data_IF_527977656633
#
_entry.id   IF_527977656633
#
_cell.length_a   1.000
_cell.length_b   1.000
_cell.length_c   1.000
_cell.angle_alpha   90.00
_cell.angle_beta   90.00
_cell.angle_gamma   90.00
#
_symmetry.space_group_name_H-M   'P 1'
#
loop_
_entity.id
_entity.type
_entity.pdbx_description
1 polymer ?
#
# COMPACT_ATOMS: atom_id res chain seq x y z
N UNK A 1 32.84 -7.34 -45.26
CA UNK A 1 31.49 -7.09 -45.55
C UNK A 1 31.20 -5.25 -45.25
N UNK A 2 30.29 -4.99 -45.93
CA UNK A 2 30.22 -3.36 -45.38
C UNK A 2 29.66 -3.10 -44.41
N UNK A 3 30.78 -1.92 -43.43
CA UNK A 3 30.01 -1.07 -42.30
C UNK A 3 28.75 -1.03 -41.98
N UNK A 4 28.08 -0.22 -42.80
CA UNK A 4 26.89 0.08 -43.24
C UNK A 4 25.69 -1.39 -41.86
N UNK A 5 26.15 -2.73 -42.25
CA UNK A 5 25.68 -3.96 -41.73
C UNK A 5 25.95 -3.98 -40.42
N UNK A 6 26.92 -3.58 -40.34
CA UNK A 6 28.03 -3.43 -38.69
C UNK A 6 27.20 -2.82 -37.58
N UNK A 7 27.11 -1.33 -37.77
CA UNK A 7 26.68 -0.06 -37.48
C UNK A 7 24.76 -0.74 -37.43
N UNK A 8 23.94 -1.06 -38.05
CA UNK A 8 22.38 -1.34 -37.77
C UNK A 8 22.30 -2.10 -36.61
N UNK A 9 23.42 -3.54 -37.12
CA UNK A 9 23.41 -4.62 -35.55
C UNK A 9 23.72 -4.24 -34.45
N UNK A 10 24.78 -3.31 -34.51
CA UNK A 10 25.09 -2.43 -33.00
C UNK A 10 23.84 -1.66 -32.66
N UNK A 11 22.99 -0.55 -33.43
CA UNK A 11 22.08 -0.16 -32.80
C UNK A 11 21.22 -1.06 -32.51
N UNK A 12 20.87 -2.16 -33.18
CA UNK A 12 19.50 -2.99 -33.05
C UNK A 12 20.17 -3.94 -31.18
N UNK A 13 21.14 -4.20 -31.04
CA UNK A 13 21.65 -4.88 -29.59
C UNK A 13 21.51 -3.72 -28.83
N UNK A 14 22.20 -2.43 -29.02
CA UNK A 14 21.93 -1.33 -27.89
C UNK A 14 20.98 -0.98 -27.80
N UNK A 15 19.11 -1.04 -28.56
CA UNK A 15 18.29 -1.08 -28.54
C UNK A 15 17.13 -2.24 -27.66
N UNK A 16 17.86 -3.72 -27.96
CA UNK A 16 17.43 -4.60 -26.98
C UNK A 16 17.75 -4.22 -25.72
N UNK A 17 19.24 -4.15 -25.22
CA UNK A 17 19.68 -3.99 -24.24
C UNK A 17 19.08 -2.73 -23.46
N UNK A 18 18.67 -1.59 -23.93
CA UNK A 18 18.08 -0.60 -23.06
C UNK A 18 16.59 -1.29 -23.00
N UNK A 19 15.58 -1.85 -24.10
CA UNK A 19 14.68 -2.09 -23.61
C UNK A 19 14.78 -3.48 -22.47
N UNK A 20 15.33 -4.18 -22.34
CA UNK A 20 15.45 -5.36 -21.65
C UNK A 20 15.82 -5.03 -20.08
N UNK A 21 16.06 -3.70 -19.46
CA UNK A 21 16.89 -3.00 -18.69
C UNK A 21 15.31 -1.64 -18.07
N UNK A 22 14.63 -1.48 -19.22
CA UNK A 22 13.17 -0.63 -19.13
C UNK A 22 12.31 -1.40 -17.98
N UNK A 23 12.18 -2.68 -17.93
CA UNK A 23 10.95 -3.28 -17.24
C UNK A 23 11.01 -3.14 -15.79
N UNK A 24 10.12 -2.04 -15.00
CA UNK A 24 10.45 -1.84 -13.97
C UNK A 24 10.15 -2.61 -13.00
N UNK A 25 9.13 -3.84 -13.35
CA UNK A 25 8.54 -5.02 -12.50
C UNK A 25 9.70 -6.08 -12.01
N UNK A 26 10.73 -6.51 -12.96
CA UNK A 26 12.20 -7.14 -12.41
C UNK A 26 12.69 -6.76 -11.08
N UNK A 27 12.85 -5.25 -10.91
CA UNK A 27 12.82 -4.79 -9.52
C UNK A 27 11.90 -5.03 -8.43
N UNK A 28 10.91 -5.40 -8.70
CA UNK A 28 9.66 -5.08 -7.84
C UNK A 28 9.19 -6.34 -7.96
N UNK A 29 9.48 -7.56 -7.97
CA UNK A 29 8.71 -8.98 -8.19
C UNK A 29 7.69 -9.18 -7.33
N UNK A 30 6.79 -8.37 -7.48
CA UNK A 30 5.05 -7.85 -7.08
C UNK A 30 5.35 -7.52 -6.05
N UNK A 31 5.11 -5.85 -6.16
CA UNK A 31 4.87 -4.95 -5.09
C UNK A 31 3.33 -5.78 -4.52
N UNK A 32 3.32 -7.25 -3.84
CA UNK A 32 1.97 -7.85 -3.29
C UNK A 32 1.79 -7.11 -2.03
N UNK A 33 0.40 -5.99 -2.24
CA UNK A 33 -0.07 -5.49 -0.92
C UNK A 33 -0.23 -6.49 -0.15
N UNK A 34 0.31 -6.60 0.87
CA UNK A 34 -0.23 -7.68 1.54
C UNK A 34 -0.78 -7.04 2.46
N UNK A 35 -2.21 -7.24 3.06
CA UNK A 35 -3.23 -6.70 4.02
C UNK A 35 -2.48 -7.22 5.36
N UNK A 36 -2.31 -6.24 6.04
CA UNK A 36 -2.31 -6.65 7.34
C UNK A 36 -3.27 -5.89 8.58
N UNK A 37 -4.35 -7.05 8.71
CA UNK A 37 -5.31 -7.04 9.49
C UNK A 37 -5.58 -6.71 10.81
N UNK A 38 -4.24 -7.14 11.49
CA UNK A 38 -3.66 -6.89 12.80
C UNK A 38 -3.91 -4.96 12.88
N UNK A 39 -3.24 -5.06 11.74
CA UNK A 39 -2.89 -2.91 11.99
C UNK A 39 -4.37 -2.25 11.19
N UNK A 40 -5.52 -2.95 11.17
CA UNK A 40 -6.49 -2.65 10.01
C UNK A 40 -8.10 -2.68 10.94
N UNK A 41 -8.88 -1.57 11.00
CA UNK A 41 -10.20 -1.81 11.70
C UNK A 41 -11.01 -0.84 10.17
N UNK A 42 -12.11 -1.85 10.36
CA UNK A 42 -13.32 -1.33 9.89
C UNK A 42 -14.59 -1.85 10.19
N UNK A 43 -15.80 -0.98 9.75
CA UNK A 43 -17.30 -1.66 10.07
C UNK A 43 -17.72 -2.68 9.28
N UNK A 44 -18.62 -3.25 9.78
CA UNK A 44 -20.02 -2.48 10.28
C UNK A 44 -19.65 -4.01 11.72
N UNK A 45 -18.99 -4.84 11.70
CA UNK A 45 -18.67 -4.92 13.23
C UNK A 45 -16.86 -4.37 14.10
N UNK A 46 -17.12 -2.92 14.02
CA UNK A 46 -15.75 -3.20 14.15
C UNK A 46 -15.32 -2.96 15.63
N UNK A 47 -16.33 -2.69 16.45
CA UNK A 47 -16.49 -2.78 17.99
C UNK A 47 -16.71 -4.55 18.25
N UNK A 48 -16.60 -4.64 19.50
CA UNK A 48 -17.38 -6.05 20.43
C UNK A 48 -18.36 -5.34 21.11
N UNK A 49 -18.93 -6.25 21.86
CA UNK A 49 -20.12 -5.84 22.57
C UNK A 49 -19.51 -4.77 23.82
N UNK A 50 -18.54 -5.19 24.35
CA UNK A 50 -17.71 -4.44 25.12
C UNK A 50 -17.16 -2.92 24.70
N UNK A 51 -17.90 -2.70 23.87
CA UNK A 51 -16.99 -1.50 22.92
C UNK A 51 -15.11 -1.70 22.55
N UNK A 52 -14.41 -2.79 22.95
CA UNK A 52 -12.95 -2.68 22.33
C UNK A 52 -13.23 -2.72 20.78
N UNK A 53 -12.00 -2.92 20.75
CA UNK A 53 -11.50 -2.89 18.69
C UNK A 53 -10.64 -3.98 18.88
N UNK A 54 -10.58 -5.30 18.07
CA UNK A 54 -9.70 -6.10 17.84
C UNK A 54 -8.40 -5.48 17.92
N UNK A 55 -7.47 -5.53 18.75
CA UNK A 55 -5.86 -5.61 17.91
C UNK A 55 -5.42 -4.46 18.14
N UNK A 56 -6.60 -3.01 18.47
CA UNK A 56 -6.26 -1.84 19.46
C UNK A 56 -6.73 -1.33 20.89
N UNK A 57 -5.73 -0.49 21.41
CA UNK A 57 -6.14 0.65 22.24
C UNK A 57 -6.43 1.78 22.07
N UNK A 58 -7.39 1.93 22.59
CA UNK A 58 -7.97 3.42 23.01
C UNK A 58 -8.17 4.37 24.44
N UNK A 59 -7.86 5.28 24.58
CA UNK A 59 -8.04 6.23 25.87
C UNK A 59 -8.50 7.65 25.17
N UNK A 60 -9.24 8.11 26.22
CA UNK A 60 -9.21 9.68 26.07
C UNK A 60 -10.74 9.68 25.84
N UNK A 61 -11.45 10.09 25.16
CA UNK A 61 -12.74 10.87 24.65
C UNK A 61 -12.94 9.58 23.09
N UNK A 62 -12.01 8.98 23.24
CA UNK A 62 -12.28 8.44 21.69
C UNK A 62 -13.56 7.10 22.06
N UNK A 63 -14.54 6.94 20.99
CA UNK A 63 -15.75 6.63 20.96
C UNK A 63 -15.98 5.49 19.64
N UNK A 64 -15.65 3.93 20.11
CA UNK A 64 -15.89 3.22 19.37
C UNK A 64 -17.40 2.64 19.17
N UNK A 65 -18.06 2.26 17.75
CA UNK A 65 -18.99 2.11 17.43
C UNK A 65 -18.82 0.62 16.68
N UNK A 66 -19.91 0.27 15.57
CA UNK A 66 -20.01 -0.63 14.71
C UNK A 66 -19.53 -0.37 13.45
N UNK A 67 -20.08 1.16 13.46
CA UNK A 67 -19.22 1.51 11.79
C UNK A 67 -17.93 2.18 11.91
N UNK A 68 -17.92 2.49 12.62
CA UNK A 68 -16.70 3.96 12.77
C UNK A 68 -16.32 4.18 14.30
N UNK A 69 -15.05 4.57 14.28
CA UNK A 69 -14.66 5.20 15.70
C UNK A 69 -14.39 6.32 15.73
N UNK A 70 -15.13 7.28 16.50
CA UNK A 70 -14.97 8.64 17.00
C UNK A 70 -14.02 9.33 17.80
N UNK A 71 -12.84 9.89 17.19
CA UNK A 71 -11.68 9.74 17.60
C UNK A 71 -11.63 10.40 19.08
N UNK A 72 -12.88 12.10 18.73
CA UNK A 72 -12.91 12.55 19.53
C UNK A 72 -14.30 13.58 19.40
N UNK A 73 -15.09 13.89 19.98
CA UNK A 73 -16.43 14.40 19.87
C UNK A 73 -16.05 15.99 19.46
N UNK A 74 -17.05 16.60 19.38
CA UNK A 74 -17.34 18.06 18.47
C UNK A 74 -18.01 18.64 19.94
N UNK A 75 -17.42 18.54 20.79
CA UNK A 75 -17.71 18.91 22.45
C UNK A 75 -16.49 19.70 22.81
N UNK A 76 -16.73 21.11 22.80
CA UNK A 76 -15.43 22.25 24.01
C UNK A 76 -14.63 21.00 25.05
N UNK A 77 -13.39 20.79 24.57
CA UNK A 77 -12.64 20.25 26.55
C UNK A 77 -13.15 19.31 27.00
N UNK A 78 -13.44 18.01 26.30
CA UNK A 78 -13.16 16.42 26.28
C UNK A 78 -11.02 16.11 26.86
N UNK A 79 -11.38 15.84 28.40
CA UNK A 79 -10.21 15.68 28.91
C UNK A 79 -10.67 14.40 29.19
#
# INVERSE_FOLDING_TARGET
MPKFYQFILTIYSSIIIIFAYTDPSLLNPQLVKRFEYKLSFKGPHLAFKDGSVPFWTFGGSAIASDEQIRVTPSIRSQI
#
